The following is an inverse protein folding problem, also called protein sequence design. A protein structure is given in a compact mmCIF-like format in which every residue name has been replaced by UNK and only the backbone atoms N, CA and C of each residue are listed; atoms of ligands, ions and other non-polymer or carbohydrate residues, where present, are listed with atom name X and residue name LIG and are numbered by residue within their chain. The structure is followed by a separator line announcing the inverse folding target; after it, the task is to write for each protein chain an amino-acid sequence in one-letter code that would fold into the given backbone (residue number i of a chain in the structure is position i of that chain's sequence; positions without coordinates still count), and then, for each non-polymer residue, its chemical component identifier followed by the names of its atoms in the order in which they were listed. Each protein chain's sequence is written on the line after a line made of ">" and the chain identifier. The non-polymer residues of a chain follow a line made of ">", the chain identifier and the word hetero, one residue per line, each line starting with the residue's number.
data_IF_769339459973
#
_entry.id   IF_769339459973
#
_cell.length_a   1.000
_cell.length_b   1.000
_cell.length_c   1.000
_cell.angle_alpha   90.00
_cell.angle_beta   90.00
_cell.angle_gamma   90.00
#
_symmetry.space_group_name_H-M   'P 1'
#
loop_
_entity.id
_entity.type
_entity.pdbx_description
1 polymer ?
#
# COMPACT_ATOMS: atom_id res chain seq x y z
N UNK A 1 -38.69 -35.19 -2.74
CA UNK A 1 -38.16 -33.27 -3.03
C UNK A 1 -36.24 -33.57 -2.85
N UNK A 2 -35.50 -34.27 -3.59
CA UNK A 2 -34.32 -34.29 -4.08
C UNK A 2 -33.94 -34.82 -5.24
N UNK A 3 -32.95 -34.01 -6.45
CA UNK A 3 -32.07 -34.97 -6.82
C UNK A 3 -31.87 -33.48 -7.83
N UNK A 4 -30.16 -33.59 -8.39
CA UNK A 4 -29.54 -33.35 -9.26
C UNK A 4 -29.52 -31.91 -9.64
N UNK A 5 -28.13 -31.54 -8.62
CA UNK A 5 -27.09 -30.40 -9.08
C UNK A 5 -26.82 -31.31 -10.57
N UNK A 6 -26.82 -30.46 -11.59
CA UNK A 6 -25.94 -30.74 -12.64
C UNK A 6 -25.05 -30.06 -12.64
N UNK A 7 -24.02 -31.08 -12.13
CA UNK A 7 -22.60 -31.42 -12.30
C UNK A 7 -21.99 -30.74 -13.82
N UNK A 8 -21.70 -29.93 -14.01
CA UNK A 8 -21.21 -28.95 -15.61
C UNK A 8 -19.74 -30.03 -15.60
N UNK A 9 -19.44 -30.43 -16.56
CA UNK A 9 -18.49 -31.30 -17.10
C UNK A 9 -17.34 -30.16 -17.41
N UNK A 10 -16.39 -29.87 -16.15
CA UNK A 10 -15.19 -29.57 -16.54
C UNK A 10 -14.59 -29.69 -17.93
N UNK A 11 -14.78 -28.89 -18.81
CA UNK A 11 -14.06 -29.68 -20.02
C UNK A 11 -12.75 -29.53 -20.24
N UNK A 12 -12.28 -30.60 -20.19
CA UNK A 12 -10.96 -30.90 -20.34
C UNK A 12 -10.20 -30.55 -21.54
N UNK A 13 -8.49 -30.08 -21.22
CA UNK A 13 -7.80 -29.08 -21.95
C UNK A 13 -7.61 -30.55 -23.56
N UNK A 14 -8.57 -29.96 -23.94
CA UNK A 14 -8.25 -30.31 -25.88
C UNK A 14 -8.12 -29.26 -26.86
N UNK A 15 -6.63 -28.94 -26.90
CA UNK A 15 -6.16 -28.27 -28.22
C UNK A 15 -6.32 -28.94 -29.11
N UNK A 16 -7.08 -29.19 -30.26
CA UNK A 16 -7.46 -29.75 -31.64
C UNK A 16 -8.47 -28.60 -32.87
N UNK A 17 -6.83 -28.04 -33.23
CA UNK A 17 -7.30 -27.08 -34.24
C UNK A 17 -7.14 -28.14 -35.35
N UNK A 18 -8.92 -28.98 -35.75
CA UNK A 18 -8.86 -29.95 -36.86
C UNK A 18 -10.08 -29.44 -37.62
N UNK A 19 -10.39 -29.00 -38.55
CA UNK A 19 -11.29 -28.69 -39.26
C UNK A 19 -11.97 -29.93 -39.91
N UNK A 20 -12.75 -30.66 -39.31
CA UNK A 20 -13.80 -32.35 -39.75
C UNK A 20 -15.06 -31.83 -39.59
N UNK A 21 -15.23 -31.14 -41.42
CA UNK A 21 -16.94 -31.72 -41.68
C UNK A 21 -17.88 -32.21 -41.42
N UNK A 22 -18.26 -32.52 -40.44
CA UNK A 22 -18.78 -33.50 -40.29
C UNK A 22 -20.35 -33.20 -40.78
N UNK A 23 -21.24 -33.99 -41.73
CA UNK A 23 -22.15 -34.33 -42.70
C UNK A 23 -23.53 -34.07 -41.79
N UNK A 24 -24.25 -33.05 -42.69
CA UNK A 24 -25.29 -32.38 -41.55
C UNK A 24 -27.00 -33.34 -42.07
N UNK A 25 -27.19 -33.66 -40.59
CA UNK A 25 -28.43 -34.18 -40.56
C UNK A 25 -30.00 -33.36 -40.52
N UNK A 26 -30.68 -33.11 -41.67
CA UNK A 26 -32.31 -32.11 -42.04
C UNK A 26 -32.94 -32.05 -41.31
N UNK A 27 -32.54 -31.49 -39.82
CA UNK A 27 -33.71 -31.52 -39.03
C UNK A 27 -33.88 -31.00 -37.31
N UNK A 28 -32.45 -30.81 -36.57
CA UNK A 28 -32.29 -30.87 -35.13
C UNK A 28 -31.46 -29.64 -35.33
N UNK A 29 -32.06 -28.55 -34.63
CA UNK A 29 -31.51 -27.45 -33.83
C UNK A 29 -30.71 -27.66 -32.88
N UNK A 30 -29.24 -27.95 -32.65
CA UNK A 30 -28.96 -27.62 -31.82
C UNK A 30 -28.25 -26.20 -31.28
N UNK A 31 -28.64 -25.77 -30.41
CA UNK A 31 -28.07 -24.45 -30.49
C UNK A 31 -26.66 -24.64 -30.17
N UNK A 32 -25.92 -23.79 -30.96
CA UNK A 32 -24.21 -24.03 -30.32
C UNK A 32 -23.89 -23.88 -29.27
N UNK A 33 -22.82 -24.71 -28.43
CA UNK A 33 -22.28 -24.26 -27.41
C UNK A 33 -21.58 -22.78 -27.36
N UNK A 34 -22.09 -21.72 -26.44
CA UNK A 34 -20.94 -20.65 -26.44
C UNK A 34 -19.62 -20.64 -26.91
N UNK A 35 -19.29 -20.14 -28.52
CA UNK A 35 -17.66 -20.07 -28.63
C UNK A 35 -16.90 -19.24 -27.47
N UNK A 36 -16.58 -19.87 -26.14
CA UNK A 36 -15.89 -19.20 -24.89
C UNK A 36 -14.63 -18.53 -26.26
N UNK A 37 -14.48 -17.39 -26.28
CA UNK A 37 -13.85 -16.72 -27.17
C UNK A 37 -12.63 -16.21 -26.13
N UNK A 38 -11.47 -16.06 -27.36
CA UNK A 38 -10.13 -15.58 -26.43
C UNK A 38 -10.32 -14.63 -25.49
N UNK A 39 -10.82 -13.63 -25.94
CA UNK A 39 -11.01 -12.37 -24.93
C UNK A 39 -11.77 -12.97 -23.29
N UNK A 40 -12.24 -14.51 -23.25
CA UNK A 40 -12.73 -14.75 -22.27
C UNK A 40 -11.67 -15.36 -21.20
N UNK A 41 -10.76 -15.95 -22.35
CA UNK A 41 -9.15 -16.53 -21.72
C UNK A 41 -8.35 -15.24 -21.34
N UNK A 42 -7.96 -14.71 -21.92
CA UNK A 42 -7.24 -13.48 -21.76
C UNK A 42 -7.49 -12.83 -20.01
N UNK A 43 -8.65 -12.21 -19.89
CA UNK A 43 -9.18 -11.88 -18.91
C UNK A 43 -9.38 -13.06 -17.72
N UNK A 44 -9.46 -13.92 -17.70
CA UNK A 44 -8.91 -15.09 -16.48
C UNK A 44 -7.65 -15.39 -16.21
N UNK A 45 -6.82 -15.13 -17.38
CA UNK A 45 -5.07 -15.36 -17.11
C UNK A 45 -4.82 -14.01 -16.43
N UNK A 46 -5.42 -12.96 -16.91
CA UNK A 46 -5.40 -11.51 -16.20
C UNK A 46 -5.57 -11.68 -14.63
N UNK A 47 -7.05 -11.78 -14.84
CA UNK A 47 -7.06 -11.86 -12.96
C UNK A 47 -6.63 -12.72 -12.45
N UNK A 48 -6.05 -14.12 -12.62
CA UNK A 48 -5.20 -14.82 -11.95
C UNK A 48 -4.13 -14.00 -11.53
N UNK A 49 -3.21 -13.50 -12.70
CA UNK A 49 -1.84 -12.99 -12.43
C UNK A 49 -2.58 -11.66 -11.68
N UNK A 50 -2.67 -10.82 -11.68
CA UNK A 50 -3.16 -9.89 -10.55
C UNK A 50 -3.76 -10.04 -9.12
N UNK A 51 -4.18 -10.89 -9.39
CA UNK A 51 -4.78 -11.79 -7.80
C UNK A 51 -4.01 -12.15 -7.80
N UNK A 52 -2.88 -12.55 -8.21
CA UNK A 52 -1.41 -13.55 -7.47
C UNK A 52 -0.27 -12.35 -7.35
N UNK A 53 -0.10 -11.69 -8.48
CA UNK A 53 0.53 -10.38 -8.01
C UNK A 53 0.15 -9.43 -6.48
N UNK A 54 -1.13 -9.24 -5.89
CA UNK A 54 -1.60 -8.61 -5.21
C UNK A 54 -1.59 -9.39 -3.64
N UNK A 55 -2.10 -10.77 -4.06
CA UNK A 55 -1.54 -11.65 -2.97
C UNK A 55 0.11 -11.74 -2.15
N UNK A 56 0.70 -11.67 -3.13
CA UNK A 56 2.40 -11.72 -2.90
C UNK A 56 2.50 -10.54 -1.99
N UNK A 57 2.53 -9.09 -2.75
CA UNK A 57 2.37 -7.72 -1.75
C UNK A 57 1.86 -7.82 -0.61
N UNK A 58 0.33 -8.68 -0.66
CA UNK A 58 -0.35 -8.33 0.74
C UNK A 58 0.46 -9.44 1.69
N UNK A 59 0.87 -10.54 1.32
CA UNK A 59 2.17 -11.01 2.11
C UNK A 59 2.99 -10.55 2.89
N UNK A 60 3.53 -9.96 1.82
CA UNK A 60 4.99 -8.96 1.96
C UNK A 60 5.03 -8.34 2.61
N UNK A 61 3.59 -7.15 2.83
CA UNK A 61 3.03 -6.11 3.98
C UNK A 61 2.91 -6.95 4.98
N UNK A 62 2.05 -8.14 5.39
CA UNK A 62 2.39 -8.62 6.41
C UNK A 62 3.49 -9.00 6.73
N UNK A 63 3.97 -9.58 6.44
CA UNK A 63 5.43 -9.63 6.75
C UNK A 63 6.54 -8.39 7.27
N UNK A 64 6.20 -7.47 6.74
CA UNK A 64 7.20 -6.44 7.30
C UNK A 64 6.25 -6.05 8.21
N UNK A 65 4.86 -5.92 8.38
CA UNK A 65 3.95 -5.16 9.64
C UNK A 65 4.43 -6.40 10.79
N UNK A 66 4.65 -7.91 11.36
CA UNK A 66 4.55 -8.48 11.78
C UNK A 66 6.17 -8.73 12.44
N UNK A 67 7.33 -8.38 11.44
CA UNK A 67 8.11 -7.81 11.84
C UNK A 67 8.44 -6.90 12.48
N UNK A 68 7.82 -5.58 11.90
CA UNK A 68 8.00 -4.54 12.64
C UNK A 68 7.13 -4.34 14.30
N UNK A 69 6.69 -5.16 14.74
CA UNK A 69 5.78 -5.31 15.79
C UNK A 69 6.94 -6.15 16.41
N UNK A 70 7.02 -7.51 16.13
CA UNK A 70 8.40 -8.12 16.60
C UNK A 70 9.49 -7.55 17.19
N UNK A 71 10.15 -6.34 16.28
CA UNK A 71 11.02 -5.64 16.68
C UNK A 71 10.68 -4.49 17.90
N UNK A 72 9.34 -4.27 17.96
CA UNK A 72 9.03 -3.55 18.76
C UNK A 72 8.68 -4.20 20.27
N UNK A 73 8.66 -5.34 19.84
CA UNK A 73 8.01 -5.86 21.58
C UNK A 73 9.11 -6.66 22.29
N UNK A 74 10.10 -6.40 21.89
CA UNK A 74 11.72 -6.41 22.02
C UNK A 74 11.87 -5.32 23.22
N UNK A 75 11.30 -4.38 23.13
CA UNK A 75 11.64 -3.18 23.94
C UNK A 75 10.91 -3.23 25.36
N UNK A 76 11.56 -2.18 26.38
CA UNK A 76 10.97 -2.52 27.74
C UNK A 76 9.69 -1.79 27.49
N UNK A 77 8.65 -2.62 28.35
CA UNK A 77 6.93 -2.78 28.84
C UNK A 77 6.90 -1.17 28.45
N UNK A 78 7.07 -0.10 28.96
CA UNK A 78 7.41 1.31 29.79
C UNK A 78 6.08 2.36 28.79
N UNK A 79 6.16 1.88 27.29
CA UNK A 79 5.16 2.56 26.27
C UNK A 79 3.78 2.08 26.31
N UNK A 80 3.42 1.23 26.99
CA UNK A 80 1.67 0.53 26.81
C UNK A 80 0.84 1.41 26.78
N UNK A 81 0.82 2.32 26.78
CA UNK A 81 -0.18 3.85 27.25
C UNK A 81 -0.69 4.42 25.64
N UNK A 82 -0.40 3.89 24.75
CA UNK A 82 -0.71 4.48 23.39
C UNK A 82 -2.29 3.53 22.89
N UNK A 83 -2.94 4.09 22.45
CA UNK A 83 -4.70 3.35 22.21
C UNK A 83 -3.74 2.63 20.36
N UNK A 84 -4.28 1.29 20.35
CA UNK A 84 -4.10 -0.08 19.84
C UNK A 84 -3.86 0.57 18.86
N UNK A 85 -4.99 1.64 18.06
CA UNK A 85 -5.06 2.34 16.85
C UNK A 85 -4.26 3.03 16.67
N UNK A 86 -2.97 3.88 17.37
CA UNK A 86 -1.93 4.21 16.81
C UNK A 86 -0.47 3.76 15.94
N UNK A 87 -0.34 2.75 16.35
CA UNK A 87 0.45 1.96 15.70
C UNK A 87 0.92 1.73 14.33
N UNK A 88 1.67 2.19 13.62
CA UNK A 88 1.60 2.40 12.05
C UNK A 88 1.51 0.63 11.71
N UNK A 89 2.53 -0.32 12.75
CA UNK A 89 2.86 -1.36 12.22
C UNK A 89 1.80 -2.31 12.63
N UNK A 90 0.99 -1.91 13.51
CA UNK A 90 -0.85 -2.71 13.43
C UNK A 90 -1.38 -2.30 12.21
N UNK A 91 -1.34 -1.35 11.49
CA UNK A 91 -2.15 -1.39 10.37
C UNK A 91 -1.39 -2.00 9.13
N UNK A 92 -0.28 -1.85 9.00
CA UNK A 92 0.14 -2.77 7.92
C UNK A 92 0.25 -4.69 8.14
N UNK A 93 -0.48 -4.86 9.07
CA UNK A 93 -0.11 -6.05 9.33
C UNK A 93 -1.87 -6.38 9.08
N UNK A 94 -2.71 -5.49 9.75
CA UNK A 94 -4.18 -5.82 8.97
C UNK A 94 -4.37 -5.78 7.56
N UNK A 95 -4.12 -4.55 6.98
CA UNK A 95 -4.32 -4.29 5.85
C UNK A 95 -3.23 -5.32 4.55
N UNK A 96 -2.44 -6.16 5.46
CA UNK A 96 -1.90 -7.35 4.85
C UNK A 96 -2.53 -8.49 4.66
N UNK A 97 -2.97 -8.63 5.77
CA UNK A 97 -4.15 -9.83 5.69
C UNK A 97 -5.55 -9.68 5.24
N UNK A 98 -5.66 -8.76 5.18
CA UNK A 98 -6.92 -8.07 4.56
C UNK A 98 -6.86 -8.27 2.75
N UNK A 99 -5.85 -7.74 2.28
CA UNK A 99 -5.16 -7.71 0.80
C UNK A 99 -5.17 -9.15 0.85
N UNK A 100 -4.34 -10.27 1.25
CA UNK A 100 -4.16 -11.51 1.03
C UNK A 100 -5.12 -12.05 1.18
N UNK A 101 -6.16 -12.39 2.50
CA UNK A 101 -7.22 -12.76 2.04
C UNK A 101 -8.35 -12.58 1.27
N UNK A 102 -8.43 -11.43 0.46
CA UNK A 102 -9.27 -10.86 -0.56
C UNK A 102 -8.64 -11.74 -1.71
N UNK A 103 -7.42 -11.20 -1.90
CA UNK A 103 -6.70 -11.84 -3.52
C UNK A 103 -6.88 -13.55 -3.41
N UNK A 104 -5.86 -14.15 -2.11
CA UNK A 104 -6.51 -15.49 -1.87
C UNK A 104 -8.12 -15.55 -2.51
N UNK A 105 -8.87 -15.31 -2.12
CA UNK A 105 -10.25 -15.58 -2.38
C UNK A 105 -10.75 -15.61 -4.51
N UNK A 106 -9.48 -14.37 -4.72
CA UNK A 106 -9.28 -13.47 -6.02
C UNK A 106 -9.19 -15.40 -6.65
N UNK A 107 -7.91 -15.71 -6.43
CA UNK A 107 -7.03 -16.68 -7.07
C UNK A 107 -7.76 -18.30 -6.98
N UNK A 108 -8.56 -18.44 -5.80
CA UNK A 108 -9.06 -19.89 -5.46
C UNK A 108 -10.86 -19.56 -6.23
N UNK A 109 -11.50 -18.45 -6.52
CA UNK A 109 -12.51 -17.90 -7.14
C UNK A 109 -12.11 -18.70 -8.98
N UNK A 110 -11.13 -17.88 -9.57
CA UNK A 110 -10.41 -18.07 -10.79
C UNK A 110 -10.34 -19.46 -10.66
N UNK A 111 -9.58 -20.12 -10.40
CA UNK A 111 -9.15 -21.73 -10.32
C UNK A 111 -10.20 -22.50 -9.63
N UNK A 112 -11.47 -22.43 -8.99
CA UNK A 112 -12.63 -23.20 -8.67
C UNK A 112 -13.72 -22.87 -9.22
N UNK A 113 -13.97 -21.95 -10.19
CA UNK A 113 -15.17 -21.72 -10.87
C UNK A 113 -16.22 -21.79 -9.85
N UNK A 114 -16.16 -21.48 -8.54
CA UNK A 114 -17.04 -21.63 -7.68
C UNK A 114 -18.06 -19.97 -7.40
N UNK A 115 -19.02 -19.91 -7.66
CA UNK A 115 -19.51 -18.51 -7.96
C UNK A 115 -20.30 -17.87 -6.61
N UNK A 116 -19.40 -18.41 -6.06
CA UNK A 116 -19.96 -17.95 -4.20
C UNK A 116 -18.22 -17.61 -3.84
N UNK A 117 -17.25 -17.57 -4.23
CA UNK A 117 -16.01 -17.02 -3.92
C UNK A 117 -15.68 -15.59 -5.06
N UNK A 118 -16.36 -16.06 -5.92
CA UNK A 118 -16.39 -14.87 -7.30
C UNK A 118 -17.22 -13.83 -6.58
N UNK A 119 -18.63 -13.95 -6.27
CA UNK A 119 -19.62 -13.26 -5.79
C UNK A 119 -18.67 -12.25 -4.09
N UNK A 120 -17.71 -13.13 -3.56
CA UNK A 120 -17.26 -12.75 -2.44
C UNK A 120 -15.97 -11.48 -3.31
N UNK A 121 -15.25 -11.87 -3.43
CA UNK A 121 -14.52 -11.17 -4.47
C UNK A 121 -15.11 -9.90 -5.20
N UNK A 122 -15.87 -9.98 -5.99
CA UNK A 122 -16.50 -8.69 -6.50
C UNK A 122 -17.37 -7.98 -5.89
N UNK A 123 -17.72 -7.90 -4.47
CA UNK A 123 -18.33 -7.38 -3.21
C UNK A 123 -17.43 -6.74 -2.65
N UNK A 124 -15.81 -7.18 -2.32
CA UNK A 124 -14.84 -6.70 -2.01
C UNK A 124 -14.41 -5.28 -2.72
N UNK A 125 -14.38 -5.70 -3.28
CA UNK A 125 -13.50 -4.91 -4.71
C UNK A 125 -14.73 -3.74 -5.27
N UNK A 126 -16.26 -3.87 -4.93
CA UNK A 126 -17.41 -2.74 -4.74
C UNK A 126 -16.60 -1.96 -3.48
N UNK A 127 -16.77 -2.76 -2.22
CA UNK A 127 -16.33 -2.34 -1.30
C UNK A 127 -15.33 -1.10 -0.95
N UNK A 128 -14.39 -1.68 -1.28
CA UNK A 128 -12.98 -0.99 -1.64
C UNK A 128 -12.95 -0.08 -2.48
N UNK A 129 -13.18 -0.37 -3.54
CA UNK A 129 -13.52 0.96 -4.61
C UNK A 129 -14.86 1.97 -4.27
N UNK A 130 -15.09 1.67 -3.70
CA UNK A 130 -16.67 2.75 -2.88
C UNK A 130 -15.47 3.76 -1.76
N UNK A 131 -15.45 2.77 -0.72
CA UNK A 131 -14.00 3.48 0.30
C UNK A 131 -13.31 4.31 -0.42
N UNK A 132 -12.40 4.13 -1.71
CA UNK A 132 -11.52 4.87 -2.19
C UNK A 132 -12.00 6.12 -2.75
N UNK A 133 -13.13 5.67 -3.56
CA UNK A 133 -13.62 6.73 -4.06
C UNK A 133 -14.13 7.86 -3.16
N UNK A 134 -14.78 7.53 -1.77
CA UNK A 134 -15.10 8.01 -0.72
C UNK A 134 -13.93 9.04 -0.20
N UNK A 135 -13.07 8.22 0.44
CA UNK A 135 -12.27 8.28 1.04
C UNK A 135 -11.19 9.48 -0.07
N UNK A 136 -11.09 9.79 -0.99
CA UNK A 136 -10.19 10.37 -2.35
C UNK A 136 -11.21 11.80 -2.15
N UNK A 137 -12.58 11.58 -2.30
CA UNK A 137 -13.68 13.06 -2.39
C UNK A 137 -13.86 13.73 -1.00
N UNK A 138 -13.03 13.05 0.23
CA UNK A 138 -12.83 13.62 1.57
C UNK A 138 -12.01 14.01 1.43
N UNK A 139 -10.59 13.30 1.23
CA UNK A 139 -9.41 14.18 0.86
C UNK A 139 -9.31 15.07 0.18
N UNK A 140 -9.80 15.48 -0.85
CA UNK A 140 -10.17 16.93 -1.72
C UNK A 140 -11.22 17.99 -1.07
N UNK A 141 -12.20 17.49 -0.43
CA UNK A 141 -12.68 18.50 0.75
C UNK A 141 -12.09 18.92 1.69
N UNK A 142 -11.48 18.22 2.17
CA UNK A 142 -10.07 18.27 3.58
C UNK A 142 -8.76 18.77 3.28
N UNK A 143 -8.51 18.84 2.04
CA UNK A 143 -7.36 19.41 1.66
C UNK A 143 -6.47 20.55 2.40
N UNK A 144 -7.25 21.62 2.49
CA UNK A 144 -6.50 22.69 3.09
C UNK A 144 -6.60 22.33 4.85
N UNK A 145 -7.25 21.63 5.77
CA UNK A 145 -6.98 21.81 6.63
C UNK A 145 -6.02 20.45 6.74
N UNK A 146 -5.66 19.39 6.04
CA UNK A 146 -5.06 18.13 6.18
C UNK A 146 -3.54 18.86 5.81
N UNK A 147 -3.23 19.88 4.93
CA UNK A 147 -2.06 20.66 4.37
C UNK A 147 -1.79 21.33 6.25
N UNK A 148 -2.74 21.94 6.42
CA UNK A 148 -2.15 22.98 8.12
C UNK A 148 -1.82 21.98 9.24
N UNK A 149 -2.94 21.11 9.36
CA UNK A 149 -2.44 19.57 10.30
C UNK A 149 -1.07 18.99 9.97
N UNK A 150 -0.71 18.63 8.27
CA UNK A 150 0.62 18.22 8.46
C UNK A 150 1.42 19.72 8.53
N UNK A 151 1.35 20.63 8.13
CA UNK A 151 2.31 22.12 8.44
C UNK A 151 2.40 21.96 9.78
N UNK A 152 1.67 21.74 11.03
CA UNK A 152 1.72 21.76 12.23
C UNK A 152 2.77 20.54 12.71
N UNK A 153 2.41 19.56 12.41
CA UNK A 153 3.12 17.82 12.59
C UNK A 153 4.34 18.25 12.43
N UNK A 154 4.95 18.75 10.93
CA UNK A 154 6.23 19.00 10.48
C UNK A 154 7.06 19.79 11.10
N UNK A 155 6.38 21.09 12.30
CA UNK A 155 7.24 21.98 12.85
C UNK A 155 7.53 21.40 14.51
N UNK A 156 6.37 20.65 14.72
CA UNK A 156 6.73 19.91 16.06
C UNK A 156 7.89 18.36 15.70
N UNK A 157 8.22 18.08 14.39
CA UNK A 157 8.87 17.01 14.23
C UNK A 157 10.58 18.02 14.17
N UNK A 158 10.70 19.33 13.30
CA UNK A 158 11.49 20.06 13.36
C UNK A 158 12.53 20.68 14.88
N UNK A 159 11.45 21.21 15.90
CA UNK A 159 11.35 21.60 17.08
C UNK A 159 12.10 20.33 18.17
N UNK A 160 11.49 19.24 17.62
CA UNK A 160 11.99 17.70 18.49
C UNK A 160 13.28 16.79 17.99
N UNK A 161 13.34 17.26 16.78
CA UNK A 161 14.56 17.07 15.60
C UNK A 161 15.76 16.65 16.72
N UNK A 162 16.08 17.11 18.15
CA UNK A 162 16.81 16.35 19.01
C UNK A 162 16.82 15.43 20.22
N UNK A 163 15.45 15.43 19.89
CA UNK A 163 14.90 14.57 21.03
C UNK A 163 14.99 13.12 20.77
N UNK A 164 14.84 12.71 19.15
CA UNK A 164 14.71 11.03 19.15
C UNK A 164 15.56 10.98 17.87
N UNK A 165 16.63 10.01 17.89
CA UNK A 165 17.13 9.76 17.08
C UNK A 165 16.99 9.12 15.26
N UNK A 166 15.96 8.60 15.57
CA UNK A 166 14.87 8.24 14.32
C UNK A 166 14.35 9.04 13.74
N UNK A 167 14.33 10.40 14.94
CA UNK A 167 13.47 11.20 14.02
C UNK A 167 14.50 11.99 13.33
N UNK A 168 15.83 12.05 13.83
CA UNK A 168 16.46 13.03 13.19
C UNK A 168 17.06 12.09 12.13
N UNK A 169 17.27 10.88 11.95
CA UNK A 169 17.57 10.22 10.53
C UNK A 169 16.79 10.37 9.54
N UNK A 170 14.91 10.30 10.09
CA UNK A 170 14.26 10.95 9.00
C UNK A 170 13.81 11.97 8.10
N UNK A 171 14.41 13.04 9.49
CA UNK A 171 14.41 14.14 8.78
C UNK A 171 15.44 14.60 8.22
N UNK A 172 16.30 14.05 8.43
CA UNK A 172 17.96 13.95 7.72
C UNK A 172 17.69 13.36 5.97
N UNK A 173 17.32 12.24 5.88
CA UNK A 173 16.95 11.23 4.63
C UNK A 173 15.66 12.23 3.82
N UNK A 174 15.07 12.62 4.04
CA UNK A 174 13.84 13.48 3.78
C UNK A 174 14.47 14.72 3.37
N UNK A 175 15.19 15.75 3.86
CA UNK A 175 15.78 17.02 3.51
C UNK A 175 17.06 16.34 2.29
N UNK A 176 17.80 15.30 2.22
CA UNK A 176 18.62 14.69 1.33
C UNK A 176 18.33 14.79 0.17
N UNK A 177 16.91 13.70 0.43
CA UNK A 177 16.33 13.42 -1.03
C UNK A 177 15.38 13.52 -2.21
N UNK A 178 14.73 14.88 -1.20
CA UNK A 178 13.92 16.09 -1.89
C UNK A 178 14.72 17.18 -1.85
N UNK A 179 15.85 17.30 -1.70
CA UNK A 179 17.01 18.38 -1.94
C UNK A 179 16.46 19.99 -1.48
N UNK A 180 15.69 19.33 0.15
CA UNK A 180 14.94 20.59 0.67
C UNK A 180 15.81 21.09 1.66
N UNK A 181 15.24 22.67 2.71
CA UNK A 181 15.79 22.66 4.10
C UNK A 181 14.66 23.53 4.57
N UNK A 182 14.19 22.75 5.96
CA UNK A 182 13.16 23.22 6.44
C UNK A 182 11.79 22.63 5.85
N UNK A 183 11.17 23.68 6.22
CA UNK A 183 9.94 23.25 6.02
C UNK A 183 9.61 24.28 4.21
N UNK A 184 9.17 25.72 5.03
CA UNK A 184 9.23 26.36 3.62
C UNK A 184 10.39 27.62 3.57
N UNK A 185 11.00 27.23 4.59
CA UNK A 185 12.83 27.98 4.52
C UNK A 185 13.36 27.30 5.08
N UNK A 186 14.86 27.70 5.22
CA UNK A 186 15.79 27.35 6.01
C UNK A 186 15.82 27.69 7.70
N UNK A 187 15.18 29.14 7.28
CA UNK A 187 14.86 29.74 8.74
C UNK A 187 14.20 29.20 9.54
N UNK A 188 13.47 28.35 8.97
CA UNK A 188 12.17 27.28 10.11
C UNK A 188 13.43 26.84 10.78
N UNK A 189 14.80 26.30 11.30
CA UNK A 189 15.52 25.93 11.84
C UNK A 189 15.57 26.64 13.17
N UNK A 190 15.40 28.19 13.01
CA UNK A 190 15.96 28.87 13.84
C UNK A 190 14.38 29.42 14.92
N UNK A 191 13.61 28.60 14.79
CA UNK A 191 12.50 27.48 15.83
C UNK A 191 13.02 26.71 17.09
N UNK A 192 13.73 25.94 16.13
CA UNK A 192 14.56 25.16 16.88
C UNK A 192 15.24 25.15 18.12
N UNK A 193 15.31 25.01 19.52
CA UNK A 193 16.31 25.48 20.43
C UNK A 193 17.93 25.85 20.10
N UNK A 194 18.34 24.04 19.83
CA UNK A 194 19.47 24.32 19.35
C UNK A 194 20.14 25.14 18.22
N UNK A 195 19.42 25.22 17.28
CA UNK A 195 19.58 25.86 16.02
C UNK A 195 19.66 27.33 16.07
N UNK A 196 18.43 28.13 17.22
CA UNK A 196 18.51 29.35 17.34
C UNK A 196 19.58 30.08 17.49
N UNK A 197 19.99 31.40 17.09
CA UNK A 197 21.01 32.38 17.43
C UNK A 197 21.26 32.45 18.53
N UNK A 198 20.37 32.58 19.53
CA UNK A 198 20.23 32.93 20.77
C UNK A 198 20.86 31.40 21.76
N UNK A 199 20.74 30.86 20.98
CA UNK A 199 21.62 29.41 21.83
C UNK A 199 22.78 29.18 22.13
N UNK A 200 23.17 28.80 23.14
CA UNK A 200 24.67 28.87 23.58
C UNK A 200 25.60 27.55 22.88
N UNK A 201 25.02 26.89 21.69
CA UNK A 201 25.93 26.08 21.61
C UNK A 201 26.51 26.00 20.05
N UNK A 202 27.39 25.19 19.48
CA UNK A 202 27.82 25.17 18.56
C UNK A 202 27.14 25.13 17.27
N UNK A 203 25.98 25.05 17.34
CA UNK A 203 24.88 25.08 16.25
C UNK A 203 23.91 25.62 15.92
N UNK A 204 23.78 27.18 17.11
CA UNK A 204 23.77 28.49 17.45
C UNK A 204 23.84 28.81 15.48
N UNK A 205 22.64 29.58 15.17
CA UNK A 205 22.54 30.03 14.10
C UNK A 205 22.66 29.46 12.79
N UNK A 206 22.44 28.22 12.82
CA UNK A 206 22.91 27.09 11.96
C UNK A 206 21.52 26.07 11.10
N UNK A 207 22.01 25.35 10.55
CA UNK A 207 21.15 24.18 10.19
C UNK A 207 22.18 22.56 9.86
N UNK A 208 21.20 21.47 10.06
CA UNK A 208 21.16 20.33 10.04
C UNK A 208 22.48 20.45 8.95
N UNK A 209 23.64 19.23 8.80
CA UNK A 209 24.22 18.61 8.10
C UNK A 209 23.76 18.05 6.55
N UNK A 210 22.37 17.91 6.83
CA UNK A 210 21.71 17.25 5.68
C UNK A 210 21.02 18.83 4.92
N UNK A 211 20.82 19.77 5.38
CA UNK A 211 20.66 20.75 4.58
C UNK A 211 21.34 21.77 3.82
N UNK A 212 23.13 21.05 3.99
CA UNK A 212 24.20 21.42 3.54
C UNK A 212 24.81 20.77 1.88
N UNK A 213 24.73 21.49 1.06
CA UNK A 213 24.71 21.17 -0.45
C UNK A 213 25.86 20.29 -0.52
N UNK A 214 26.99 20.25 0.34
CA UNK A 214 28.50 20.11 0.33
C UNK A 214 28.70 20.39 1.43
N UNK A 215 28.85 19.04 2.58
CA UNK A 215 29.14 18.80 3.43
C UNK A 215 30.75 18.76 4.31
N UNK A 216 31.55 19.07 3.45
CA UNK A 216 33.09 18.59 2.93
C UNK A 216 33.57 19.48 2.09
N UNK A 217 33.17 20.91 1.68
CA UNK A 217 34.00 21.92 1.02
C UNK A 217 33.51 23.21 1.52
N UNK A 218 33.69 23.18 2.91
CA UNK A 218 33.69 24.63 3.33
C UNK A 218 33.63 24.90 4.87
N UNK A 219 35.10 23.90 5.35
CA UNK A 219 35.30 24.08 6.55
C UNK A 219 36.43 25.46 6.89
N UNK A 220 36.12 26.63 6.90
CA UNK A 220 36.77 27.90 7.19
C UNK A 220 35.64 28.84 7.73
N UNK A 221 35.29 28.95 8.74
CA UNK A 221 34.97 29.98 9.30
C UNK A 221 36.02 31.15 8.95
N UNK A 222 35.78 32.33 8.25
CA UNK A 222 37.03 33.99 8.14
C UNK A 222 36.47 34.31 9.58
N UNK A 223 37.80 34.41 10.53
CA UNK A 223 37.28 35.38 11.33
C UNK A 223 37.39 36.80 10.76
#
# INVERSE_FOLDING_TARGET
>A
QASRLVELPYSSFDNDDDDDMAEQDPGVWYPDPPKLSLFSHCVRCLTFLWNLLFLLLGLLTLAVGVWGLLTKSSLPRGNRGAPLGSDPMLLFVLAGLVASAVSLAGCLGALRASPCLLRFFLGALLVFGGLELLGGLLLLLLRRRLRDALRDLLLLCLLRYQEDPDLQFLVDEVQRSLQCCGLESYRDWESNLYFNCSSPGVQACGVPASCCRQPLQGGSVPN
#
